data_IF_546171854581
#
_entry.id   IF_546171854581
#
_cell.length_a   1.000
_cell.length_b   1.000
_cell.length_c   1.000
_cell.angle_alpha   90.00
_cell.angle_beta   90.00
_cell.angle_gamma   90.00
#
_symmetry.space_group_name_H-M   'P 1'
#
loop_
_entity.id
_entity.type
_entity.pdbx_description
1 polymer ?
#
# COMPACT_ATOMS: atom_id res chain seq x y z
N UNK A 1 -5.65 -6.85 8.91
CA UNK A 1 -5.47 -6.17 7.55
C UNK A 1 -4.34 -6.98 6.70
N UNK A 2 -4.54 -7.12 5.73
CA UNK A 2 -3.29 -7.96 4.50
C UNK A 2 -3.71 -6.70 3.82
N UNK A 3 -2.31 -6.42 3.62
CA UNK A 3 -1.88 -4.94 2.57
C UNK A 3 -0.94 -6.25 1.28
N UNK A 4 -0.87 -6.19 0.18
CA UNK A 4 -0.65 -6.51 -1.06
C UNK A 4 -0.34 -5.44 -1.84
N UNK A 5 1.03 -5.19 -2.33
CA UNK A 5 1.21 -4.90 -3.78
C UNK A 5 1.12 -5.56 -4.52
N UNK A 6 0.61 -5.15 -6.23
CA UNK A 6 0.73 -5.92 -7.26
C UNK A 6 1.93 -5.69 -8.09
N UNK A 7 2.56 -6.76 -8.09
CA UNK A 7 4.15 -6.58 -8.84
C UNK A 7 4.00 -6.68 -10.43
N UNK A 8 2.80 -6.83 -11.34
CA UNK A 8 2.04 -7.03 -12.84
C UNK A 8 1.90 -5.77 -12.91
N UNK A 9 1.21 -5.13 -12.11
CA UNK A 9 0.88 -3.84 -12.50
C UNK A 9 2.19 -2.77 -11.99
N UNK A 10 2.44 -2.04 -13.49
CA UNK A 10 3.49 -1.05 -13.32
C UNK A 10 4.76 -1.35 -12.26
N UNK A 11 5.35 -2.51 -12.50
CA UNK A 11 6.22 -3.08 -11.20
C UNK A 11 6.07 -2.79 -9.87
N UNK A 12 4.94 -3.02 -9.53
CA UNK A 12 4.09 -2.79 -8.03
C UNK A 12 4.26 -1.39 -7.42
N UNK A 13 4.61 -0.07 -8.51
CA UNK A 13 5.03 0.80 -8.27
C UNK A 13 3.67 1.69 -7.27
N UNK A 14 3.99 2.74 -6.38
CA UNK A 14 3.13 3.00 -5.76
C UNK A 14 2.69 4.43 -5.96
N UNK A 15 1.53 5.05 -6.77
CA UNK A 15 0.78 6.31 -6.73
C UNK A 15 0.02 7.08 -5.49
N UNK A 16 0.26 7.80 -5.88
CA UNK A 16 -0.47 8.73 -4.88
C UNK A 16 -1.61 8.37 -3.70
N UNK A 17 -2.68 7.73 -5.15
CA UNK A 17 -4.08 6.62 -4.39
C UNK A 17 -3.47 5.79 -3.79
N UNK A 18 -2.25 5.16 -3.89
CA UNK A 18 -1.44 4.35 -3.10
C UNK A 18 -1.63 4.16 -1.73
N UNK A 19 -1.09 5.52 -1.97
CA UNK A 19 -0.23 5.91 -0.47
C UNK A 19 -1.50 6.20 0.85
N UNK A 20 -2.57 7.16 0.07
CA UNK A 20 -3.98 7.68 0.68
C UNK A 20 -4.98 5.90 0.89
N UNK A 21 -4.69 4.50 0.50
CA UNK A 21 -5.90 3.21 0.67
C UNK A 21 -4.71 2.86 1.28
N UNK A 22 -3.40 2.90 1.60
CA UNK A 22 -2.74 2.11 2.71
C UNK A 22 -2.82 2.99 3.83
N UNK A 23 -3.07 4.20 3.86
CA UNK A 23 -3.26 5.00 4.81
C UNK A 23 -4.60 5.10 5.61
N UNK A 24 -5.67 4.80 4.44
CA UNK A 24 -7.17 4.85 4.97
C UNK A 24 -7.21 3.10 5.82
N UNK A 25 -6.42 2.22 4.93
CA UNK A 25 -6.42 0.76 5.44
C UNK A 25 -5.62 0.78 7.27
N UNK A 26 -4.54 1.22 7.49
CA UNK A 26 -3.66 1.46 8.46
C UNK A 26 -5.00 2.05 9.74
N UNK A 27 -5.28 3.09 9.30
CA UNK A 27 -6.35 3.46 10.31
C UNK A 27 -7.57 2.46 10.63
N UNK A 28 -7.90 1.92 9.73
CA UNK A 28 -9.22 0.96 9.86
C UNK A 28 -8.64 0.12 11.04
N UNK A 29 -7.37 -0.36 10.81
CA UNK A 29 -6.36 -2.10 11.51
C UNK A 29 -6.59 -1.26 12.83
N UNK A 30 -6.07 0.08 12.91
CA UNK A 30 -5.75 0.66 14.34
C UNK A 30 -6.68 0.47 15.12
N UNK A 31 -7.62 1.32 14.31
CA UNK A 31 -9.19 1.31 15.30
C UNK A 31 -9.76 -0.02 15.34
N UNK A 32 -9.85 -0.93 14.87
CA UNK A 32 -10.15 -2.46 15.42
C UNK A 32 -9.26 -2.78 15.72
N UNK A 33 -8.14 -2.88 16.65
CA UNK A 33 -7.31 -3.32 17.02
C UNK A 33 -6.28 -4.56 16.05
N UNK A 34 -6.35 -4.65 14.79
CA UNK A 34 -6.15 -5.97 14.11
C UNK A 34 -4.61 -6.09 14.07
N UNK A 35 -4.27 -6.62 13.86
CA UNK A 35 -2.33 -6.82 13.30
C UNK A 35 -2.68 -6.37 11.72
N UNK A 36 -1.11 -5.89 11.45
CA UNK A 36 -1.58 -5.33 9.96
C UNK A 36 0.32 -6.20 9.08
N UNK A 37 -0.28 -7.40 8.51
CA UNK A 37 0.59 -7.66 7.57
C UNK A 37 0.50 -6.99 5.80
N UNK A 38 1.65 -7.37 5.92
CA UNK A 38 2.28 -6.27 4.42
C UNK A 38 2.89 -7.03 3.46
N UNK A 39 2.50 -7.49 2.54
CA UNK A 39 3.39 -8.25 1.66
C UNK A 39 3.74 -7.36 0.35
N UNK A 40 5.30 -7.06 0.62
CA UNK A 40 6.34 -5.85 0.06
C UNK A 40 6.09 -6.73 -1.24
N UNK A 41 5.93 -7.03 -2.46
CA UNK A 41 6.50 -6.37 -3.67
C UNK A 41 6.28 -4.76 -4.61
N UNK A 42 7.61 -4.29 -4.61
CA UNK A 42 6.89 -2.96 -4.94
C UNK A 42 8.45 -2.41 -5.39
N UNK A 43 8.20 -1.71 -6.84
CA UNK A 43 8.83 -1.02 -7.52
C UNK A 43 9.36 0.77 -6.55
N UNK A 44 8.73 1.08 -5.52
CA UNK A 44 8.83 2.68 -4.63
C UNK A 44 8.33 3.43 -5.61
N UNK A 45 8.21 5.04 -5.21
CA UNK A 45 7.53 5.65 -5.82
C UNK A 45 7.50 5.37 -7.47
N UNK A 46 6.48 5.49 -7.89
CA UNK A 46 5.83 6.09 -8.90
C UNK A 46 6.45 7.90 -9.93
N UNK A 47 7.88 7.69 -9.89
CA UNK A 47 8.33 8.93 -10.25
C UNK A 47 7.70 9.88 -11.18
N UNK A 48 6.64 9.91 -12.32
CA UNK A 48 6.36 10.52 -12.91
C UNK A 48 5.12 11.23 -11.91
N UNK A 49 4.68 11.19 -10.73
CA UNK A 49 3.95 11.73 -9.92
C UNK A 49 4.55 11.75 -8.70
N UNK A 50 5.73 12.07 -8.22
CA UNK A 50 6.20 11.80 -6.84
C UNK A 50 5.86 13.32 -6.43
#
# INVERSE_FOLDING_TARGET
MFVANDATVKGGTAYPITVKKQLRAQVVAMQNRLPSVYLVDSGGAFLPLQ
#
